data_IF_956393026905
#
_entry.id   IF_956393026905
#
_cell.length_a   1.000
_cell.length_b   1.000
_cell.length_c   1.000
_cell.angle_alpha   90.00
_cell.angle_beta   90.00
_cell.angle_gamma   90.00
#
_symmetry.space_group_name_H-M   'P 1'
#
loop_
_entity.id
_entity.type
_entity.pdbx_description
1 polymer ?
#
# COMPACT_ATOMS: atom_id res chain seq x y z
N UNK A 1 -8.45 27.77 -4.68
CA UNK A 1 -9.26 26.53 -5.15
C UNK A 1 -8.88 25.77 -3.92
N UNK A 2 -9.75 26.36 -2.67
CA UNK A 2 -11.03 25.24 -2.43
C UNK A 2 -11.50 24.27 -2.77
N UNK A 3 -11.76 23.16 -2.32
CA UNK A 3 -12.03 22.06 -1.82
C UNK A 3 -10.97 21.15 -1.06
N UNK A 4 -11.49 20.65 0.37
CA UNK A 4 -12.65 19.94 1.31
C UNK A 4 -12.66 18.73 1.93
N UNK A 5 -12.20 18.43 2.97
CA UNK A 5 -12.43 17.33 3.82
C UNK A 5 -12.08 17.81 5.20
N UNK A 6 -12.63 18.78 6.18
CA UNK A 6 -14.05 18.22 6.71
C UNK A 6 -14.15 16.70 7.13
N UNK A 7 -13.83 16.47 8.24
CA UNK A 7 -14.20 15.44 9.33
C UNK A 7 -13.77 15.55 10.66
N UNK A 8 -13.35 16.41 11.52
CA UNK A 8 -12.74 16.71 12.80
C UNK A 8 -14.08 17.49 13.37
N UNK A 9 -15.07 17.00 13.90
CA UNK A 9 -16.32 17.38 15.11
C UNK A 9 -15.86 16.95 16.32
N UNK A 10 -15.00 17.47 17.01
CA UNK A 10 -15.44 17.32 18.24
C UNK A 10 -16.66 16.93 18.93
N UNK A 11 -16.56 16.32 20.16
CA UNK A 11 -17.67 16.23 21.47
C UNK A 11 -16.85 15.84 23.03
N UNK A 12 -16.63 16.59 23.13
CA UNK A 12 -16.19 17.34 24.80
C UNK A 12 -17.24 17.57 25.51
N UNK A 13 -18.52 16.98 26.48
CA UNK A 13 -18.99 17.61 27.12
C UNK A 13 -19.11 16.68 28.29
N UNK A 14 -18.76 17.24 29.23
CA UNK A 14 -19.00 16.17 30.89
C UNK A 14 -20.69 16.51 31.14
N UNK A 15 -20.97 15.11 31.59
CA UNK A 15 -22.14 15.41 32.63
C UNK A 15 -22.47 14.45 33.43
N UNK A 16 -22.96 14.28 34.54
CA UNK A 16 -23.00 13.26 35.68
C UNK A 16 -24.58 12.27 35.57
N UNK A 17 -24.12 11.42 36.24
CA UNK A 17 -25.22 10.60 37.19
C UNK A 17 -26.76 9.96 36.12
N UNK A 18 -26.35 8.67 36.54
CA UNK A 18 -27.49 7.99 36.16
C UNK A 18 -29.18 7.78 34.76
N UNK A 19 -28.96 6.46 34.73
CA UNK A 19 -30.38 5.71 34.12
C UNK A 19 -30.53 6.28 32.87
N UNK A 20 -30.21 5.35 31.69
CA UNK A 20 -31.07 4.75 30.55
C UNK A 20 -30.13 4.87 29.45
N UNK A 21 -30.27 3.42 28.74
CA UNK A 21 -29.38 3.09 27.01
C UNK A 21 -30.77 3.99 25.77
N UNK A 22 -31.01 4.76 26.45
CA UNK A 22 -32.39 4.93 24.88
C UNK A 22 -31.82 6.25 24.36
N UNK A 23 -30.66 6.80 25.07
CA UNK A 23 -30.28 8.21 24.03
C UNK A 23 -28.47 7.77 23.20
N UNK A 24 -28.20 6.81 24.41
CA UNK A 24 -26.45 6.19 23.88
C UNK A 24 -27.12 5.16 23.01
N UNK A 25 -26.16 5.91 21.69
CA UNK A 25 -25.88 4.49 20.76
C UNK A 25 -25.15 3.94 20.56
N UNK A 26 -24.98 3.08 21.90
CA UNK A 26 -23.88 1.74 22.21
C UNK A 26 -24.66 0.77 23.52
N UNK A 27 -25.11 -0.33 23.48
CA UNK A 27 -25.38 -0.77 24.34
C UNK A 27 -24.30 -1.54 25.34
N UNK A 28 -23.05 -1.23 25.12
CA UNK A 28 -22.66 -1.89 25.89
C UNK A 28 -20.98 -0.51 26.67
N UNK A 29 -21.52 0.71 26.59
CA UNK A 29 -21.03 1.55 27.14
C UNK A 29 -19.45 1.51 27.76
N UNK A 30 -19.50 0.73 29.07
CA UNK A 30 -18.32 0.61 29.71
C UNK A 30 -17.46 -0.69 28.44
N UNK A 31 -17.46 -1.47 28.10
CA UNK A 31 -16.40 -2.07 27.26
C UNK A 31 -16.13 -1.39 25.66
N UNK A 32 -17.31 -0.30 25.37
CA UNK A 32 -16.85 0.42 24.38
C UNK A 32 -15.23 1.50 24.93
N UNK A 33 -15.46 2.04 26.28
CA UNK A 33 -14.59 3.19 26.35
C UNK A 33 -13.48 1.87 27.20
N UNK A 34 -13.86 1.04 27.74
CA UNK A 34 -12.39 0.06 28.19
C UNK A 34 -11.49 -0.48 26.47
N UNK A 35 -12.24 -0.56 25.61
CA UNK A 35 -11.74 -0.75 24.20
C UNK A 35 -11.37 0.28 23.57
N UNK A 36 -11.51 1.48 23.38
CA UNK A 36 -10.76 2.70 23.91
C UNK A 36 -9.45 3.15 24.06
N UNK A 37 -9.50 2.46 25.56
CA UNK A 37 -8.68 2.84 27.01
C UNK A 37 -7.47 2.31 25.93
N UNK A 38 -8.00 0.78 25.73
CA UNK A 38 -6.97 0.06 25.13
C UNK A 38 -6.14 0.10 23.87
N UNK A 39 -6.99 1.09 22.85
CA UNK A 39 -6.54 1.77 21.58
C UNK A 39 -5.30 2.17 22.01
N UNK A 40 -5.45 3.07 23.12
CA UNK A 40 -4.56 4.34 23.08
C UNK A 40 -3.64 4.04 23.90
N UNK A 41 -3.66 2.92 24.90
CA UNK A 41 -2.64 1.60 25.18
C UNK A 41 -1.46 1.66 24.36
N UNK A 42 -2.27 1.11 23.22
CA UNK A 42 -1.46 -0.22 22.26
C UNK A 42 -0.72 0.99 21.20
N UNK A 43 -1.49 2.57 21.20
CA UNK A 43 -0.77 3.78 20.35
C UNK A 43 0.60 3.85 21.57
N UNK A 44 -0.07 4.00 22.49
CA UNK A 44 1.51 4.81 23.25
C UNK A 44 2.61 3.62 23.24
N UNK A 45 2.26 2.81 23.64
CA UNK A 45 3.44 1.39 24.14
C UNK A 45 4.39 1.37 22.11
N UNK A 46 3.88 1.55 21.19
CA UNK A 46 4.35 1.58 19.78
C UNK A 46 5.17 3.20 19.41
N UNK A 47 4.72 4.06 20.64
CA UNK A 47 5.21 5.46 20.60
C UNK A 47 6.57 5.20 21.51
N UNK A 48 6.90 4.07 22.25
CA UNK A 48 7.69 3.80 23.74
C UNK A 48 7.45 4.96 24.72
N UNK A 49 6.20 5.30 24.99
CA UNK A 49 5.16 6.12 26.01
C UNK A 49 4.89 5.15 27.45
N UNK A 50 5.91 5.32 28.01
CA UNK A 50 5.32 4.61 29.24
C UNK A 50 3.96 4.61 29.62
N UNK A 51 3.26 3.11 29.83
CA UNK A 51 2.38 3.02 29.81
C UNK A 51 1.92 1.23 30.81
N UNK A 52 1.31 1.95 31.91
CA UNK A 52 0.23 0.54 32.58
C UNK A 52 -0.42 -0.55 31.25
N UNK A 53 0.30 -1.03 30.57
CA UNK A 53 -0.75 -1.64 29.49
C UNK A 53 -1.29 -2.89 29.89
N UNK A 54 -0.50 -3.73 31.55
CA UNK A 54 -1.20 -4.90 32.12
C UNK A 54 -2.76 -4.36 32.45
N UNK A 55 -2.70 -3.59 33.47
CA UNK A 55 -3.69 -2.95 34.29
C UNK A 55 -4.81 -2.12 32.86
N UNK A 56 -4.31 -2.09 31.51
CA UNK A 56 -5.48 -1.92 30.76
C UNK A 56 -6.02 -2.88 30.35
N UNK A 57 -5.34 -3.63 29.85
CA UNK A 57 -5.82 -4.81 29.21
C UNK A 57 -6.44 -5.63 30.11
N UNK A 58 -6.08 -5.74 31.43
CA UNK A 58 -6.90 -6.48 32.47
C UNK A 58 -8.45 -5.80 32.80
N UNK A 59 -8.35 -4.48 32.85
CA UNK A 59 -9.56 -3.82 32.58
C UNK A 59 -10.72 -3.89 31.54
N UNK A 60 -10.16 -3.91 30.14
CA UNK A 60 -10.87 -4.19 29.04
C UNK A 60 -11.06 -5.74 29.36
N UNK A 61 -9.89 -6.53 29.52
CA UNK A 61 -10.95 -8.45 29.93
C UNK A 61 -12.26 -7.98 30.81
N UNK A 62 -12.29 -7.50 31.92
CA UNK A 62 -12.98 -7.81 32.70
C UNK A 62 -14.71 -6.76 32.00
N UNK A 63 -14.75 -5.94 31.25
CA UNK A 63 -15.60 -5.33 30.91
C UNK A 63 -15.87 -6.36 29.33
N UNK A 64 -15.15 -6.77 28.93
CA UNK A 64 -15.42 -8.21 28.01
C UNK A 64 -15.95 -9.43 28.30
N UNK A 65 -15.75 -9.78 29.68
CA UNK A 65 -16.44 -11.00 29.97
C UNK A 65 -17.70 -10.69 30.75
N UNK A 66 -17.53 -9.67 31.19
CA UNK A 66 -19.15 -9.00 31.81
C UNK A 66 -20.22 -8.67 30.62
N UNK A 67 -19.94 -8.42 29.54
CA UNK A 67 -20.51 -8.25 28.21
C UNK A 67 -20.56 -9.75 27.92
N UNK A 68 -19.88 -10.11 27.80
CA UNK A 68 -20.62 -11.97 27.48
C UNK A 68 -21.54 -12.74 28.38
N UNK A 69 -20.85 -12.32 29.49
CA UNK A 69 -21.89 -13.19 30.35
C UNK A 69 -23.13 -12.12 30.11
N UNK A 70 -23.46 -10.92 30.36
CA UNK A 70 -25.05 -10.61 30.23
C UNK A 70 -25.85 -10.98 28.83
N UNK A 71 -24.74 -10.89 27.96
CA UNK A 71 -25.11 -12.07 26.39
C UNK A 71 -25.71 -13.08 26.78
N UNK A 72 -24.52 -14.29 27.49
CA UNK A 72 -24.78 -15.59 27.88
C UNK A 72 -26.27 -15.65 28.60
N UNK A 73 -26.39 -14.83 29.74
CA UNK A 73 -27.69 -15.11 30.80
C UNK A 73 -28.79 -14.57 29.80
N UNK A 74 -28.78 -13.80 28.65
CA UNK A 74 -30.00 -12.52 28.53
C UNK A 74 -30.47 -12.74 27.33
N UNK A 75 -29.65 -13.05 26.43
CA UNK A 75 -29.47 -13.17 24.97
C UNK A 75 -29.90 -14.49 24.06
N UNK A 76 -28.84 -15.37 24.86
CA UNK A 76 -28.67 -16.80 24.14
C UNK A 76 -29.51 -17.69 24.92
N UNK A 77 -30.79 -17.79 24.35
CA UNK A 77 -31.74 -19.78 24.74
C UNK A 77 -30.78 -20.32 23.63
N UNK A 78 -30.36 -21.21 24.88
CA UNK A 78 -30.39 -22.58 23.73
C UNK A 78 -31.27 -23.08 22.98
N UNK A 79 -30.82 -23.86 22.06
CA UNK A 79 -31.35 -25.52 21.76
C UNK A 79 -30.61 -25.94 20.64
N UNK A 80 -30.41 -27.23 21.20
CA UNK A 80 -30.15 -28.78 20.63
C UNK A 80 -28.69 -28.68 19.27
N UNK A 81 -27.65 -29.30 19.80
CA UNK A 81 -26.57 -30.27 18.54
C UNK A 81 -25.06 -29.25 18.40
N UNK A 82 -24.87 -28.16 19.13
CA UNK A 82 -22.99 -27.86 19.23
C UNK A 82 -22.90 -27.39 20.84
N UNK A 83 -22.73 -28.52 21.45
CA UNK A 83 -21.78 -28.44 22.65
C UNK A 83 -21.59 -27.42 23.88
N UNK A 84 -22.73 -26.68 24.08
CA UNK A 84 -22.74 -25.59 24.90
C UNK A 84 -21.76 -24.64 25.32
N UNK A 85 -21.34 -23.86 23.95
CA UNK A 85 -20.62 -23.21 23.91
C UNK A 85 -20.84 -22.09 24.20
N UNK A 86 -20.65 -21.35 25.39
CA UNK A 86 -20.80 -20.46 26.37
C UNK A 86 -19.94 -19.23 25.92
N UNK A 87 -20.27 -17.99 25.50
CA UNK A 87 -19.67 -16.98 25.31
C UNK A 87 -18.12 -16.66 26.23
N UNK A 88 -18.87 -16.35 27.69
CA UNK A 88 -17.37 -16.42 28.56
C UNK A 88 -16.70 -17.76 28.48
N UNK A 89 -16.88 -18.67 28.38
CA UNK A 89 -15.65 -19.93 27.66
C UNK A 89 -14.83 -19.21 27.07
N UNK A 90 -14.77 -18.25 26.22
CA UNK A 90 -13.95 -17.44 25.10
C UNK A 90 -13.27 -16.83 26.03
N UNK A 91 -14.02 -16.12 26.71
CA UNK A 91 -12.90 -14.68 27.79
C UNK A 91 -11.42 -15.64 28.85
N UNK A 92 -12.30 -17.00 29.26
CA UNK A 92 -10.86 -17.77 30.01
C UNK A 92 -9.79 -18.00 28.97
N UNK A 93 -10.87 -18.25 27.56
CA UNK A 93 -8.93 -18.41 26.34
C UNK A 93 -8.07 -17.37 25.97
N UNK A 94 -8.50 -16.13 26.14
CA UNK A 94 -8.50 -14.95 25.80
C UNK A 94 -7.03 -14.69 26.12
N UNK A 95 -6.67 -14.92 27.70
CA UNK A 95 -5.50 -14.21 27.81
C UNK A 95 -4.75 -15.15 27.22
N UNK A 96 -4.75 -16.42 26.67
CA UNK A 96 -3.75 -17.30 25.69
C UNK A 96 -3.37 -16.60 24.45
N UNK A 97 -4.51 -15.68 23.71
CA UNK A 97 -4.49 -14.63 22.70
C UNK A 97 -3.70 -13.72 22.84
N UNK A 98 -3.48 -12.93 23.65
CA UNK A 98 -2.96 -11.73 24.13
C UNK A 98 -1.81 -11.50 25.16
N UNK A 99 -0.76 -12.86 24.36
CA UNK A 99 0.96 -13.07 24.97
C UNK A 99 1.30 -11.72 24.36
N UNK A 100 1.73 -10.89 24.97
CA UNK A 100 2.21 -9.66 24.67
C UNK A 100 3.73 -9.99 24.09
N UNK A 101 4.90 -10.79 24.17
CA UNK A 101 5.71 -11.43 23.49
C UNK A 101 5.44 -11.46 22.14
N UNK A 102 4.47 -12.10 21.69
CA UNK A 102 4.16 -12.46 20.26
C UNK A 102 3.47 -11.33 19.23
N UNK A 103 3.05 -10.38 20.05
CA UNK A 103 2.02 -9.10 19.50
C UNK A 103 3.08 -8.23 18.93
N UNK A 104 4.35 -8.31 19.39
CA UNK A 104 5.36 -7.30 18.68
C UNK A 104 5.80 -8.12 16.99
N UNK A 105 5.42 -9.19 16.75
CA UNK A 105 5.49 -9.50 15.33
C UNK A 105 4.60 -9.82 14.23
N UNK A 106 3.36 -10.00 14.53
CA UNK A 106 2.14 -9.20 14.09
C UNK A 106 0.89 -9.00 15.05
N UNK A 107 0.14 -7.72 14.83
CA UNK A 107 -0.85 -7.41 15.39
C UNK A 107 -2.16 -8.59 15.19
N UNK A 108 -2.04 -9.71 15.37
CA UNK A 108 -2.95 -10.87 15.00
C UNK A 108 -4.42 -10.29 16.05
N UNK A 109 -4.31 -9.60 16.37
CA UNK A 109 -5.12 -8.71 17.56
C UNK A 109 -7.03 -9.62 16.67
N UNK A 110 -7.60 -10.22 17.79
CA UNK A 110 -9.21 -10.93 17.93
C UNK A 110 -9.75 -9.85 17.52
N UNK A 111 -10.45 -10.38 16.06
CA UNK A 111 -11.61 -9.69 15.68
C UNK A 111 -12.88 -9.93 16.47
N UNK A 112 -13.81 -9.51 16.16
CA UNK A 112 -15.39 -9.88 16.43
C UNK A 112 -15.74 -9.40 14.81
N UNK A 113 -16.38 -10.47 13.73
CA UNK A 113 -17.04 -10.54 13.20
C UNK A 113 -18.43 -10.73 13.65
N UNK A 114 -19.81 -10.07 13.21
CA UNK A 114 -20.98 -10.33 13.37
C UNK A 114 -21.31 -10.38 11.81
N UNK A 115 -22.11 -11.74 11.28
CA UNK A 115 -22.45 -12.01 10.70
C UNK A 115 -23.79 -12.88 10.52
N UNK A 116 -24.98 -12.17 10.23
CA UNK A 116 -26.47 -12.57 10.13
C UNK A 116 -26.29 -14.18 9.02
N UNK A 117 -26.86 -15.46 9.58
CA UNK A 117 -26.45 -16.43 8.42
C UNK A 117 -27.08 -16.40 7.21
N UNK A 118 -26.85 -16.55 6.15
CA UNK A 118 -27.51 -16.56 4.74
C UNK A 118 -28.48 -17.81 4.87
N UNK A 119 -28.70 -18.82 5.56
CA UNK A 119 -29.55 -19.45 5.88
C UNK A 119 -30.44 -19.88 6.66
N UNK A 120 -30.65 -18.32 7.31
CA UNK A 120 -31.83 -18.16 8.59
C UNK A 120 -33.27 -18.14 7.60
N UNK A 121 -33.92 -19.23 8.18
CA UNK A 121 -35.20 -18.95 8.43
C UNK A 121 -35.89 -17.62 9.12
N UNK A 122 -37.14 -16.98 8.46
CA UNK A 122 -37.52 -15.79 9.08
C UNK A 122 -37.33 -15.93 10.85
N UNK A 123 -37.57 -17.71 11.34
CA UNK A 123 -37.68 -17.42 12.68
C UNK A 123 -36.75 -17.62 13.67
N UNK A 124 -35.07 -18.39 12.85
CA UNK A 124 -34.26 -18.35 13.33
C UNK A 124 -33.07 -18.03 12.36
N UNK A 125 -32.28 -16.62 12.96
CA UNK A 125 -31.37 -16.17 12.69
C UNK A 125 -29.99 -16.65 14.07
N UNK A 126 -29.23 -17.53 12.64
CA UNK A 126 -28.28 -17.87 13.36
C UNK A 126 -27.06 -16.73 12.99
N UNK A 127 -26.30 -16.17 14.08
CA UNK A 127 -25.20 -15.36 13.94
C UNK A 127 -23.77 -16.07 14.53
N UNK A 128 -22.72 -15.55 13.53
CA UNK A 128 -21.54 -16.30 13.79
C UNK A 128 -20.78 -14.94 14.35
N UNK A 129 -20.11 -15.96 15.72
CA UNK A 129 -18.86 -15.03 16.19
C UNK A 129 -17.52 -15.73 15.71
N UNK A 130 -16.62 -14.74 14.87
CA UNK A 130 -15.45 -15.76 14.57
C UNK A 130 -14.44 -14.60 15.61
N UNK A 131 -13.90 -15.26 16.50
CA UNK A 131 -12.60 -14.92 16.87
C UNK A 131 -11.13 -15.11 16.99
N UNK A 132 -10.26 -14.53 16.59
CA UNK A 132 -9.18 -14.59 15.97
C UNK A 132 -8.88 -14.99 14.46
N UNK A 133 -7.79 -15.29 14.25
CA UNK A 133 -7.27 -15.96 12.66
C UNK A 133 -7.21 -17.40 12.87
N UNK A 134 -7.47 -18.19 13.73
CA UNK A 134 -8.32 -19.73 13.73
C UNK A 134 -9.58 -19.58 14.00
N UNK A 135 -9.91 -20.78 12.86
CA UNK A 135 -11.38 -20.56 12.41
C UNK A 135 -12.82 -20.77 13.83
N UNK A 136 -12.28 -20.35 15.01
CA UNK A 136 -13.16 -20.96 15.97
C UNK A 136 -14.26 -19.58 15.65
N UNK A 137 -15.43 -20.23 15.57
CA UNK A 137 -16.48 -20.11 15.47
C UNK A 137 -17.54 -20.10 16.31
N UNK A 138 -18.42 -19.51 16.59
CA UNK A 138 -19.56 -19.50 17.51
C UNK A 138 -20.83 -19.49 17.00
N UNK A 139 -21.61 -20.27 16.67
CA UNK A 139 -22.79 -20.25 16.11
C UNK A 139 -23.99 -19.88 16.93
N UNK A 140 -24.61 -19.21 16.93
CA UNK A 140 -26.01 -18.94 18.00
C UNK A 140 -27.17 -18.31 17.36
N UNK A 141 -28.47 -18.74 18.02
CA UNK A 141 -29.39 -18.90 17.66
C UNK A 141 -30.22 -17.87 18.29
N UNK A 142 -30.73 -16.96 17.72
CA UNK A 142 -31.55 -15.44 18.40
C UNK A 142 -33.17 -15.85 18.93
N UNK A 143 -33.22 -16.25 20.05
CA UNK A 143 -34.56 -16.73 20.52
C UNK A 143 -35.48 -15.61 21.74
N UNK A 144 -34.95 -14.39 21.88
CA UNK A 144 -35.77 -13.59 21.91
C UNK A 144 -35.51 -12.07 21.91
N UNK A 145 -36.15 -11.36 20.96
CA UNK A 145 -36.44 -9.61 20.61
C UNK A 145 -36.88 -9.21 21.96
N UNK A 146 -37.90 -9.80 22.37
CA UNK A 146 -38.85 -9.11 23.58
C UNK A 146 -37.60 -8.89 24.48
N UNK A 147 -36.79 -9.53 25.04
CA UNK A 147 -35.97 -9.68 26.14
C UNK A 147 -34.75 -8.12 25.89
N UNK A 148 -34.51 -8.01 24.37
CA UNK A 148 -33.86 -7.00 24.29
C UNK A 148 -34.42 -6.20 24.05
N UNK A 149 -35.46 -5.82 23.33
CA UNK A 149 -36.18 -4.97 23.27
C UNK A 149 -36.85 -4.17 24.71
N UNK A 150 -37.13 -5.34 25.77
CA UNK A 150 -37.08 -4.07 26.91
C UNK A 150 -36.10 -4.07 28.07
N UNK A 151 -35.02 -4.48 27.49
CA UNK A 151 -33.40 -4.04 28.19
C UNK A 151 -32.98 -3.11 27.66
N UNK A 152 -32.41 -3.03 26.35
CA UNK A 152 -31.69 -1.90 25.78
C UNK A 152 -32.56 -1.46 24.95
N UNK A 153 -34.01 -1.33 24.71
CA UNK A 153 -35.10 -0.75 23.58
C UNK A 153 -34.18 -0.71 22.27
N UNK A 154 -33.79 -1.87 22.21
CA UNK A 154 -33.24 -2.40 20.41
C UNK A 154 -33.42 -3.71 20.00
N UNK A 155 -33.09 -4.17 19.25
CA UNK A 155 -33.45 -5.79 18.66
C UNK A 155 -31.77 -6.65 18.85
N UNK A 156 -32.20 -8.07 18.92
CA UNK A 156 -30.74 -8.49 19.49
C UNK A 156 -29.80 -8.24 18.34
N UNK A 157 -30.08 -8.35 17.13
CA UNK A 157 -29.20 -7.61 16.20
C UNK A 157 -28.45 -6.63 16.35
N UNK A 158 -29.33 -5.41 16.96
CA UNK A 158 -27.92 -4.41 17.49
C UNK A 158 -27.75 -4.37 17.88
N UNK A 159 -28.01 -5.05 19.45
CA UNK A 159 -27.48 -5.63 20.37
C UNK A 159 -26.12 -5.78 20.00
N UNK A 160 -25.90 -7.20 19.22
CA UNK A 160 -25.08 -8.00 19.02
C UNK A 160 -23.80 -7.18 18.41
N UNK A 161 -24.77 -6.40 17.41
CA UNK A 161 -23.66 -5.92 16.42
C UNK A 161 -22.88 -4.34 17.33
N UNK A 162 -23.34 -3.79 18.16
CA UNK A 162 -22.91 -2.86 19.12
C UNK A 162 -21.99 -3.48 20.13
N UNK A 163 -21.74 -5.26 19.99
CA UNK A 163 -21.27 -5.87 21.40
C UNK A 163 -20.00 -5.85 19.93
N UNK A 164 -20.19 -6.13 19.10
CA UNK A 164 -18.95 -6.73 18.24
C UNK A 164 -18.31 -5.53 17.37
N UNK A 165 -19.15 -4.24 17.75
CA UNK A 165 -18.86 -2.61 17.28
C UNK A 165 -17.58 -2.16 19.08
N UNK A 166 -17.86 -2.30 19.95
CA UNK A 166 -17.23 -2.03 20.97
C UNK A 166 -16.58 -2.60 21.56
N UNK A 167 -16.29 -4.12 21.07
CA UNK A 167 -15.17 -4.97 20.89
C UNK A 167 -13.77 -4.64 20.26
N UNK A 168 -14.32 -4.25 18.76
CA UNK A 168 -13.01 -4.07 17.76
C UNK A 168 -13.00 -2.51 17.52
N UNK A 169 -13.78 -1.68 18.54
CA UNK A 169 -12.95 -0.02 19.09
C UNK A 169 -11.10 -0.22 19.28
N UNK A 170 -11.14 -0.88 19.85
CA UNK A 170 -9.41 -0.59 19.98
C UNK A 170 -9.02 -0.75 18.71
N UNK A 171 -9.33 -1.52 17.67
CA UNK A 171 -8.65 -1.57 16.41
C UNK A 171 -8.37 -0.49 15.91
N UNK A 172 -9.31 0.18 15.94
CA UNK A 172 -10.08 1.26 14.82
C UNK A 172 -8.58 1.99 15.35
N UNK A 173 -8.15 2.93 16.34
CA UNK A 173 -7.35 3.59 16.49
C UNK A 173 -5.68 3.29 16.27
N UNK A 174 -5.58 1.70 16.63
CA UNK A 174 -4.37 1.42 16.11
C UNK A 174 -4.41 1.64 14.51
N UNK A 175 -5.02 1.13 14.15
CA UNK A 175 -5.58 0.96 12.48
C UNK A 175 -5.07 2.59 11.91
N UNK A 176 -5.52 3.53 12.45
CA UNK A 176 -5.44 4.71 12.20
C UNK A 176 -3.70 5.01 12.75
N UNK A 177 -3.46 4.45 13.50
CA UNK A 177 -2.14 4.74 13.93
C UNK A 177 -0.86 4.27 12.92
N UNK A 178 -1.11 3.03 12.64
CA UNK A 178 -0.53 2.24 11.75
C UNK A 178 -0.57 3.11 10.52
N UNK A 179 -2.03 3.47 9.89
CA UNK A 179 -2.14 4.18 8.41
C UNK A 179 -0.91 5.32 8.50
N UNK A 180 -1.25 6.28 9.75
CA UNK A 180 -0.53 7.67 9.77
C UNK A 180 1.23 7.19 9.70
N UNK A 181 1.57 5.95 10.22
CA UNK A 181 3.11 5.80 10.07
C UNK A 181 3.15 5.32 9.15
N UNK A 182 2.36 4.70 8.12
CA UNK A 182 2.78 3.82 6.68
C UNK A 182 2.60 4.65 5.43
N UNK A 183 1.84 6.51 5.99
CA UNK A 183 1.30 7.11 4.93
C UNK A 183 2.60 7.73 4.58
N UNK A 184 3.70 8.27 5.82
CA UNK A 184 4.71 9.26 5.33
C UNK A 184 5.69 7.93 4.17
N UNK A 185 5.52 7.21 4.53
CA UNK A 185 6.76 5.67 3.87
C UNK A 185 5.90 5.73 2.85
N UNK A 186 4.62 5.97 2.35
CA UNK A 186 3.45 5.24 0.78
C UNK A 186 3.96 6.63 0.58
N UNK A 187 3.83 8.09 0.91
CA UNK A 187 4.18 9.47 0.16
C UNK A 187 5.68 9.51 0.15
N UNK A 188 6.52 8.74 0.54
CA UNK A 188 7.89 8.94 0.24
C UNK A 188 8.24 7.67 -1.07
N UNK A 189 8.13 6.87 -1.08
CA UNK A 189 8.09 5.60 -1.96
C UNK A 189 7.56 6.05 -3.23
N UNK A 190 5.94 6.11 -3.32
CA UNK A 190 5.19 7.43 -4.47
C UNK A 190 6.38 8.26 -5.27
N UNK A 191 6.86 9.15 -4.27
CA UNK A 191 7.53 10.43 -4.36
C UNK A 191 9.22 10.08 -5.52
N UNK A 192 9.48 8.77 -4.92
CA UNK A 192 10.62 8.10 -5.53
C UNK A 192 10.41 7.73 -7.17
N UNK A 193 9.32 6.80 -7.23
CA UNK A 193 8.79 5.97 -8.09
C UNK A 193 8.24 7.22 -9.32
N UNK A 194 7.51 8.13 -8.74
CA UNK A 194 7.09 9.83 -9.21
C UNK A 194 8.52 10.04 -10.13
N UNK A 195 10.03 10.07 -9.41
CA UNK A 195 11.39 10.85 -9.62
C UNK A 195 11.77 9.79 -10.79
N UNK A 196 11.61 8.58 -10.43
CA UNK A 196 12.10 7.41 -11.61
C UNK A 196 11.62 7.76 -12.84
N UNK A 197 9.78 7.53 -12.74
CA UNK A 197 9.21 7.47 -14.09
C UNK A 197 9.60 9.15 -15.14
N UNK A 198 9.63 10.50 -14.14
CA UNK A 198 9.70 11.20 -14.59
C UNK A 198 11.56 11.75 -14.69
N UNK A 199 12.57 11.12 -14.23
CA UNK A 199 14.09 11.62 -14.38
C UNK A 199 14.93 10.68 -15.06
N UNK A 200 14.50 9.52 -15.41
CA UNK A 200 15.01 8.31 -15.18
C UNK A 200 15.38 8.23 -16.78
N UNK A 201 16.40 7.82 -17.59
CA UNK A 201 15.71 7.43 -18.73
C UNK A 201 14.58 6.42 -19.50
N UNK A 202 13.97 6.53 -20.47
CA UNK A 202 13.19 5.53 -20.90
C UNK A 202 13.62 4.11 -20.75
N UNK A 203 12.66 3.45 -20.89
CA UNK A 203 13.19 1.84 -20.86
C UNK A 203 11.66 1.09 -21.49
N UNK A 204 12.54 0.75 -22.88
CA UNK A 204 11.76 -0.52 -23.64
C UNK A 204 11.25 -1.78 -22.49
N UNK A 205 10.51 -2.33 -23.34
CA UNK A 205 10.37 -3.92 -23.04
C UNK A 205 11.30 -4.97 -22.59
N UNK A 206 11.98 -5.15 -23.57
CA UNK A 206 13.38 -5.51 -23.24
C UNK A 206 14.42 -5.63 -22.10
N UNK A 207 14.23 -3.64 -21.71
CA UNK A 207 14.85 -3.19 -20.60
C UNK A 207 14.30 -3.63 -19.46
N UNK A 208 13.28 -3.58 -19.46
CA UNK A 208 11.75 -4.02 -18.34
C UNK A 208 12.48 -5.45 -18.05
N UNK A 209 12.33 -6.43 -18.64
CA UNK A 209 12.52 -7.86 -18.48
C UNK A 209 13.68 -8.09 -17.82
N UNK A 210 15.09 -7.48 -18.53
CA UNK A 210 15.71 -7.87 -18.00
C UNK A 210 16.26 -7.07 -16.35
N UNK A 211 15.52 -5.71 -16.12
CA UNK A 211 15.31 -4.97 -14.81
C UNK A 211 14.34 -6.27 -13.76
N UNK A 212 13.70 -6.78 -14.00
CA UNK A 212 12.61 -7.00 -13.47
C UNK A 212 13.22 -9.08 -13.00
N UNK A 213 14.26 -9.47 -14.05
CA UNK A 213 14.90 -10.32 -14.13
C UNK A 213 16.40 -10.43 -12.62
N UNK A 214 16.71 -9.22 -12.53
CA UNK A 214 18.02 -8.41 -11.89
C UNK A 214 17.49 -8.62 -10.67
N UNK A 215 16.42 -7.54 -10.62
CA UNK A 215 15.35 -7.24 -9.39
C UNK A 215 14.70 -8.20 -8.47
N UNK A 216 14.38 -9.26 -9.28
CA UNK A 216 13.27 -10.34 -8.50
C UNK A 216 12.75 -10.62 -7.11
N UNK A 217 14.54 -10.53 -6.40
CA UNK A 217 14.34 -10.86 -5.44
C UNK A 217 13.83 -9.52 -4.14
N UNK A 218 13.98 -8.07 -4.74
CA UNK A 218 13.88 -7.46 -4.66
C UNK A 218 12.03 -7.36 -4.82
N UNK A 219 11.82 -7.29 -5.71
CA UNK A 219 10.09 -7.31 -6.27
C UNK A 219 9.27 -8.33 -5.33
N UNK A 220 9.84 -9.33 -4.98
CA UNK A 220 9.04 -10.76 -4.02
C UNK A 220 8.78 -10.33 -2.59
N UNK A 221 9.56 -9.03 -2.14
CA UNK A 221 9.68 -8.85 -0.59
C UNK A 221 7.92 -8.50 -0.32
N UNK A 222 7.12 -8.70 0.27
CA UNK A 222 5.81 -8.11 1.14
C UNK A 222 5.44 -6.62 0.98
N UNK A 223 6.55 -6.32 1.15
CA UNK A 223 6.58 -4.47 1.41
C UNK A 223 6.68 -3.62 -0.15
N UNK A 224 6.06 -2.55 0.11
CA UNK A 224 6.14 -1.43 -1.31
C UNK A 224 8.05 -1.19 -1.42
N UNK A 225 8.16 -1.78 -2.55
CA UNK A 225 9.57 -1.44 -2.61
C UNK A 225 10.00 -0.04 -3.39
N UNK A 226 10.96 0.45 -3.02
CA UNK A 226 11.33 1.82 -4.04
C UNK A 226 11.82 1.25 -5.36
N UNK A 227 11.88 1.96 -6.33
CA UNK A 227 12.43 2.14 -8.01
C UNK A 227 14.08 1.42 -7.67
N UNK A 228 14.61 0.92 -8.71
CA UNK A 228 15.93 0.60 -8.41
C UNK A 228 16.81 1.75 -8.55
N UNK A 229 17.66 1.62 -7.79
CA UNK A 229 19.15 2.80 -8.08
C UNK A 229 19.92 2.71 -9.09
N UNK A 230 19.19 1.77 -10.13
CA UNK A 230 20.52 1.23 -11.60
C UNK A 230 19.11 1.30 -12.60
N UNK A 231 19.61 1.62 -13.89
CA UNK A 231 18.59 0.92 -14.61
C UNK A 231 19.77 0.21 -15.56
N UNK A 232 19.09 -1.28 -16.17
CA UNK A 232 19.64 -2.01 -16.77
C UNK A 232 19.04 -1.96 -18.55
N UNK A 233 19.98 -1.71 -19.30
CA UNK A 233 19.35 -1.50 -20.88
C UNK A 233 19.73 -3.10 -21.40
N UNK A 234 18.89 -3.66 -22.38
CA UNK A 234 19.26 -4.34 -23.47
C UNK A 234 18.31 -4.70 -24.82
N UNK A 235 18.88 -4.21 -25.77
CA UNK A 235 18.67 -4.20 -26.89
C UNK A 235 17.64 -2.82 -27.03
N UNK A 236 18.31 -1.99 -26.29
CA UNK A 236 17.53 -0.54 -26.20
C UNK A 236 17.93 0.41 -27.71
N UNK A 237 17.07 0.38 -28.82
CA UNK A 237 17.05 1.34 -29.50
C UNK A 237 17.43 2.73 -29.50
N UNK A 238 18.10 3.65 -30.30
CA UNK A 238 18.14 4.84 -30.26
C UNK A 238 18.61 5.37 -31.61
N UNK A 239 18.40 6.89 -31.96
CA UNK A 239 18.72 7.18 -33.06
C UNK A 239 20.08 8.18 -32.46
N UNK A 240 20.84 8.45 -33.34
CA UNK A 240 21.99 9.28 -33.07
C UNK A 240 22.72 9.95 -34.39
N UNK A 241 22.98 10.87 -33.89
CA UNK A 241 23.80 11.58 -34.99
C UNK A 241 24.85 11.12 -34.89
N UNK A 242 26.04 11.03 -35.89
CA UNK A 242 27.42 10.07 -36.00
C UNK A 242 28.28 10.90 -37.18
N UNK A 243 29.49 11.62 -36.45
CA UNK A 243 30.43 12.19 -37.27
C UNK A 243 32.07 11.40 -37.34
N UNK A 244 31.82 10.53 -38.85
CA UNK A 244 33.11 9.72 -38.89
C UNK A 244 34.28 10.20 -40.03
N UNK A 245 35.30 10.41 -39.46
CA UNK A 245 36.40 11.64 -40.41
C UNK A 245 36.30 10.80 -41.29
N UNK A 246 36.77 9.49 -42.27
CA UNK A 246 37.16 8.95 -42.75
C UNK A 246 35.90 8.82 -44.18
N UNK A 247 34.88 9.47 -43.63
CA UNK A 247 33.54 9.38 -44.55
C UNK A 247 34.15 10.70 -45.49
N UNK A 248 33.58 10.22 -46.88
CA UNK A 248 33.75 11.40 -48.17
C UNK A 248 32.86 12.66 -47.42
N UNK A 249 33.66 13.72 -48.00
CA UNK A 249 32.98 15.04 -47.90
C UNK A 249 31.27 14.76 -48.54
N UNK A 250 30.96 15.49 -47.27
CA UNK A 250 29.50 15.67 -46.81
C UNK A 250 28.88 14.68 -46.74
N UNK A 251 29.58 13.42 -46.07
CA UNK A 251 29.27 11.97 -45.36
C UNK A 251 29.79 12.16 -44.44
N UNK A 252 30.44 12.98 -43.88
CA UNK A 252 30.60 12.50 -42.52
C UNK A 252 30.05 12.85 -41.31
N UNK A 253 28.71 13.62 -41.14
CA UNK A 253 27.55 13.79 -40.47
C UNK A 253 26.56 13.33 -40.87
N UNK A 254 26.00 12.12 -40.42
CA UNK A 254 24.58 11.60 -40.45
C UNK A 254 23.70 11.06 -39.49
N UNK A 255 22.87 11.05 -39.41
CA UNK A 255 21.81 10.19 -38.83
C UNK A 255 22.68 8.66 -39.01
N UNK A 256 22.18 7.72 -37.91
CA UNK A 256 22.30 6.08 -37.47
C UNK A 256 21.42 6.24 -36.39
N UNK A 257 21.28 4.32 -36.88
CA UNK A 257 20.05 3.84 -35.95
C UNK A 257 21.31 3.17 -34.54
N UNK A 258 21.20 3.34 -33.38
CA UNK A 258 22.06 2.83 -32.93
C UNK A 258 21.14 1.28 -32.01
N UNK A 259 21.81 0.36 -31.98
CA UNK A 259 21.36 -0.68 -30.54
C UNK A 259 22.15 -0.84 -29.96
N UNK A 260 22.04 -0.70 -28.43
CA UNK A 260 22.40 -0.46 -26.83
C UNK A 260 22.61 -1.95 -26.85
N UNK A 261 23.51 -2.92 -26.52
CA UNK A 261 23.72 -4.25 -26.26
C UNK A 261 23.91 -4.61 -24.88
N UNK A 262 24.25 -4.01 -24.43
CA UNK A 262 24.49 -3.94 -23.00
C UNK A 262 24.76 -2.45 -22.35
N UNK A 263 24.09 -2.02 -21.38
CA UNK A 263 23.85 -0.64 -20.59
C UNK A 263 23.63 -0.69 -19.46
N UNK A 264 24.09 0.19 -18.46
CA UNK A 264 23.88 0.82 -17.11
C UNK A 264 23.77 2.22 -16.46
N UNK A 265 22.75 2.48 -16.12
CA UNK A 265 22.66 4.00 -15.60
C UNK A 265 22.18 4.17 -14.64
N UNK A 266 22.88 4.87 -13.56
CA UNK A 266 23.00 5.43 -12.04
C UNK A 266 21.60 6.77 -12.32
N UNK A 267 20.39 7.00 -12.51
CA UNK A 267 19.71 7.64 -12.53
C UNK A 267 19.81 8.86 -11.69
N UNK A 268 20.13 8.51 -10.37
CA UNK A 268 19.99 9.58 -9.52
C UNK A 268 21.59 10.28 -8.94
N UNK A 269 22.77 9.46 -8.68
CA UNK A 269 23.99 9.49 -8.58
C UNK A 269 24.94 8.66 -9.36
N UNK A 270 25.58 9.42 -10.00
CA UNK A 270 26.68 8.63 -10.54
C UNK A 270 27.79 8.48 -9.51
N UNK A 271 28.31 7.01 -9.25
CA UNK A 271 29.35 6.43 -8.61
C UNK A 271 30.63 7.82 -8.59
N UNK A 272 31.03 7.98 -9.89
CA UNK A 272 32.65 8.64 -10.23
C UNK A 272 32.33 10.33 -10.84
N UNK A 273 30.94 10.56 -10.54
CA UNK A 273 30.78 12.22 -10.51
C UNK A 273 29.74 12.73 -9.41
N UNK A 274 30.23 13.72 -8.65
CA UNK A 274 29.43 14.41 -7.60
C UNK A 274 27.51 14.21 -7.90
N UNK A 275 26.40 14.09 -7.69
CA UNK A 275 25.45 14.95 -7.80
C UNK A 275 24.81 14.84 -9.57
N UNK A 276 25.51 14.07 -10.53
CA UNK A 276 25.22 13.83 -11.65
C UNK A 276 24.59 12.29 -12.03
N UNK A 277 23.82 12.30 -12.59
CA UNK A 277 22.62 11.18 -13.27
C UNK A 277 24.00 10.49 -14.51
N UNK A 278 24.65 9.19 -14.44
CA UNK A 278 25.41 8.52 -15.48
C UNK A 278 25.14 7.12 -15.91
N UNK A 279 25.53 6.95 -16.76
CA UNK A 279 26.08 5.75 -17.45
C UNK A 279 26.65 5.15 -18.21
N UNK A 280 26.92 3.97 -18.67
CA UNK A 280 27.84 3.49 -19.71
C UNK A 280 27.24 2.14 -20.60
N UNK A 281 27.23 2.03 -21.65
CA UNK A 281 26.62 1.36 -22.60
C UNK A 281 27.61 0.85 -23.54
N UNK A 282 27.17 -0.69 -24.07
CA UNK A 282 28.24 -1.50 -25.36
C UNK A 282 27.06 -1.32 -26.49
N UNK A 283 27.68 -0.64 -27.59
CA UNK A 283 26.57 0.30 -28.65
C UNK A 283 27.16 -0.41 -30.07
N UNK A 284 26.04 -0.79 -31.25
CA UNK A 284 26.57 -1.01 -32.45
C UNK A 284 25.67 0.17 -33.39
N UNK A 285 26.44 1.03 -34.20
CA UNK A 285 25.61 1.80 -35.06
C UNK A 285 25.50 1.35 -36.36
N UNK A 286 24.16 1.94 -36.93
CA UNK A 286 24.14 1.26 -38.82
C UNK A 286 23.83 2.66 -39.52
N UNK A 287 24.62 2.99 -40.44
CA UNK A 287 24.61 4.10 -40.88
C UNK A 287 24.95 3.32 -42.66
N UNK A 288 23.89 3.78 -43.50
CA UNK A 288 24.41 3.46 -45.04
C UNK A 288 25.46 4.39 -45.71
N UNK A 289 26.57 4.26 -45.73
CA UNK A 289 27.46 5.04 -46.22
C UNK A 289 28.61 4.66 -47.06
N UNK A 290 29.03 5.37 -48.10
CA UNK A 290 29.52 4.76 -49.62
C UNK A 290 30.77 4.10 -49.62
N UNK A 291 31.46 4.28 -48.46
CA UNK A 291 33.28 4.26 -48.60
C UNK A 291 33.73 3.70 -47.14
N UNK A 292 32.99 3.92 -46.32
CA UNK A 292 33.24 3.08 -44.53
C UNK A 292 32.16 2.24 -44.28
N UNK A 293 32.46 1.18 -43.69
CA UNK A 293 31.91 -0.18 -43.27
C UNK A 293 30.36 0.76 -42.62
N UNK A 294 29.20 -0.02 -42.99
CA UNK A 294 27.82 0.61 -42.69
C UNK A 294 27.77 0.38 -41.04
N UNK A 295 28.46 -0.80 -40.47
CA UNK A 295 28.23 -0.67 -38.83
C UNK A 295 29.58 -0.88 -38.09
N UNK A 296 29.00 0.14 -37.30
CA UNK A 296 30.19 0.35 -36.19
C UNK A 296 29.72 -0.05 -34.85
N UNK A 297 31.15 -0.55 -34.04
CA UNK A 297 30.67 -0.87 -32.54
C UNK A 297 31.54 -0.25 -31.65
N UNK A 298 30.80 0.22 -30.65
CA UNK A 298 31.18 1.06 -29.94
C UNK A 298 31.06 1.09 -28.28
N UNK A 299 31.30 2.26 -27.64
CA UNK A 299 31.04 2.40 -26.26
C UNK A 299 30.06 4.01 -26.15
N UNK A 300 29.44 4.10 -25.56
CA UNK A 300 28.37 5.33 -24.96
C UNK A 300 28.50 5.31 -23.41
N UNK A 301 28.32 6.57 -23.29
CA UNK A 301 28.23 7.25 -22.21
C UNK A 301 27.25 8.41 -22.09
N UNK A 302 26.65 7.89 -20.80
CA UNK A 302 25.11 8.51 -20.52
C UNK A 302 25.14 9.52 -19.52
N UNK A 303 24.49 10.84 -19.78
CA UNK A 303 24.79 11.98 -18.85
C UNK A 303 23.44 12.91 -18.43
N UNK A 304 22.84 13.17 -17.51
CA UNK A 304 21.76 13.93 -17.05
C UNK A 304 20.64 12.61 -17.65
N UNK A 305 20.63 11.84 -18.16
CA UNK A 305 19.55 10.59 -18.39
C UNK A 305 18.53 11.22 -19.66
N UNK A 306 19.29 12.38 -20.09
CA UNK A 306 19.17 13.13 -20.83
C UNK A 306 19.80 12.66 -22.52
N UNK A 307 20.90 12.76 -22.61
CA UNK A 307 22.36 13.14 -23.35
C UNK A 307 22.93 12.17 -23.38
N UNK A 308 23.43 11.27 -24.46
CA UNK A 308 24.72 10.78 -24.43
C UNK A 308 25.84 10.52 -26.08
N UNK A 309 27.11 10.72 -25.50
CA UNK A 309 28.26 11.01 -26.71
C UNK A 309 28.81 9.43 -26.28
N UNK A 310 29.03 8.77 -27.56
CA UNK A 310 30.27 7.92 -27.75
C UNK A 310 30.85 7.89 -28.88
N UNK A 311 31.87 6.87 -28.82
CA UNK A 311 32.80 6.78 -29.84
C UNK A 311 32.74 5.41 -30.93
N UNK A 312 32.63 4.84 -31.61
CA UNK A 312 32.60 3.76 -32.33
C UNK A 312 33.76 3.51 -33.76
N UNK A 313 33.77 2.27 -33.94
CA UNK A 313 34.86 1.79 -34.95
C UNK A 313 34.50 1.16 -35.93
N UNK A 314 34.41 1.68 -37.20
CA UNK A 314 33.86 0.72 -38.63
C UNK A 314 35.34 0.48 -39.25
N UNK A 315 35.64 -0.40 -38.67
CA UNK A 315 36.77 -1.37 -39.58
C UNK A 315 38.05 -0.47 -39.90
N UNK A 316 38.34 0.28 -38.85
CA UNK A 316 39.63 1.43 -38.93
C UNK A 316 39.56 2.44 -39.31
N UNK A 317 37.91 3.33 -39.43
CA UNK A 317 37.32 4.44 -39.45
C UNK A 317 36.90 5.12 -38.34
N UNK A 318 37.64 5.71 -37.07
CA UNK A 318 36.46 6.32 -35.94
C UNK A 318 35.12 7.06 -35.92
N UNK A 319 34.27 6.96 -35.25
CA UNK A 319 33.14 7.71 -35.17
C UNK A 319 32.95 8.60 -33.80
N UNK A 320 32.02 9.72 -33.81
CA UNK A 320 32.04 10.34 -32.57
C UNK A 320 30.46 10.39 -32.95
N UNK A 321 29.42 10.02 -31.67
CA UNK A 321 28.34 10.61 -31.99
C UNK A 321 27.55 11.11 -30.97
N UNK A 322 26.37 11.75 -31.00
CA UNK A 322 25.46 12.21 -29.95
C UNK A 322 24.59 11.79 -30.12
N UNK A 323 23.36 11.39 -28.81
CA UNK A 323 21.80 11.57 -28.81
C UNK A 323 21.48 11.74 -27.58
N UNK A 324 20.17 12.17 -28.00
CA UNK A 324 18.84 12.41 -26.62
C UNK A 324 17.99 11.50 -27.09
N UNK A 325 17.97 11.14 -25.52
CA UNK A 325 16.36 9.96 -25.13
C UNK A 325 15.13 10.69 -26.26
N UNK A 326 15.01 10.09 -26.93
CA UNK A 326 13.81 10.83 -28.03
C UNK A 326 12.50 9.60 -27.17
N UNK A 327 12.98 8.55 -26.71
CA UNK A 327 12.02 7.97 -26.35
C UNK A 327 10.81 8.52 -24.89
N UNK A 328 11.83 9.25 -24.26
CA UNK A 328 11.38 9.82 -23.25
C UNK A 328 10.78 10.88 -23.84
N UNK A 329 10.64 11.38 -24.84
CA UNK A 329 9.96 12.70 -25.34
C UNK A 329 8.62 12.00 -25.86
N UNK A 330 8.23 10.55 -26.43
CA UNK A 330 7.07 9.78 -26.60
C UNK A 330 6.30 9.48 -25.22
N UNK A 331 7.20 8.95 -24.00
CA UNK A 331 6.32 8.40 -22.81
C UNK A 331 5.83 9.56 -22.71
N UNK A 332 6.15 10.67 -22.80
CA UNK A 332 5.25 12.13 -21.81
C UNK A 332 3.70 12.42 -22.88
N UNK A 333 3.30 12.01 -23.75
CA UNK A 333 2.37 12.39 -24.31
C UNK A 333 0.85 12.03 -23.71
N UNK A 334 0.98 11.07 -22.60
CA UNK A 334 -0.04 11.16 -21.38
C UNK A 334 -0.40 12.36 -21.01
N UNK A 335 0.43 13.71 -20.34
CA UNK A 335 0.39 14.41 -19.94
C UNK A 335 -0.18 15.63 -20.69
N UNK A 336 0.50 15.42 -22.03
CA UNK A 336 0.08 16.51 -23.47
C UNK A 336 -1.67 15.75 -23.72
N UNK A 337 -1.52 14.41 -23.68
CA UNK A 337 -3.19 14.02 -23.83
C UNK A 337 -4.45 14.82 -23.02
N UNK A 338 -4.10 14.60 -21.75
CA UNK A 338 -4.61 15.34 -20.80
C UNK A 338 -5.17 16.86 -21.04
N UNK A 339 -3.54 17.49 -21.25
CA UNK A 339 -3.66 18.88 -21.55
C UNK A 339 -4.22 19.42 -22.86
N UNK A 340 -4.40 18.49 -23.49
CA UNK A 340 -5.19 18.54 -24.97
C UNK A 340 -6.99 18.29 -25.02
N UNK A 341 -7.40 16.90 -23.22
CA UNK A 341 -8.54 16.67 -23.41
C UNK A 341 -9.22 18.10 -22.81
N UNK A 342 -8.09 18.72 -21.88
CA UNK A 342 -8.60 19.56 -21.15
C UNK A 342 -8.67 21.28 -21.54
N UNK A 343 -8.30 21.39 -22.87
CA UNK A 343 -8.70 22.22 -23.52
C UNK A 343 -9.69 22.03 -24.50
N UNK A 344 -9.61 20.71 -24.90
CA UNK A 344 -10.96 20.94 -25.62
C UNK A 344 -12.30 20.42 -25.28
N UNK A 345 -12.59 20.12 -24.44
CA UNK A 345 -13.86 20.42 -23.33
C UNK A 345 -14.05 21.61 -22.87
N UNK A 346 -13.08 22.55 -22.49
CA UNK A 346 -12.87 24.56 -22.71
C UNK A 346 -13.63 24.33 -23.74
N UNK A 347 -13.05 23.85 -24.80
CA UNK A 347 -13.53 24.48 -26.00
C UNK A 347 -15.08 24.11 -25.97
N UNK A 348 -15.60 23.23 -25.93
CA UNK A 348 -16.28 22.60 -26.37
C UNK A 348 -17.80 23.13 -25.25
N UNK A 349 -17.33 23.65 -24.29
CA UNK A 349 -17.96 24.14 -22.88
C UNK A 349 -18.20 25.99 -23.21
N UNK A 350 -18.05 26.34 -24.51
CA UNK A 350 -18.31 27.57 -24.82
C UNK A 350 -19.05 27.29 -26.43
#
# INVERSE_FOLDING_TARGET
>A
MKLALILLCCFTSSVSFADSCVEQKNCFPNLNKASADLSDALVKMEQNIPIDYDVTLKSWHNELARAFEEVDNNIIIYPIDYQGYKLTNFTDNFSQYFNLDTISRTPSYPSFSYRKSLHATPSNSNYELTIGNNSDRVEFQNTNDTFCQKRYKNTCDDVLKDLALSVNTYKIKNAIVTIDKMLPLLKFQNTQWANFYNKSRSQTFTDLMLQTYIDKDKLRQSNFVPPSEKQYFFLHPNIVIENVNDALDGQQTNEALAIEWLGINWWQKCPIAISVACGVSVVSLYSDRSVVNDVGHGVMLHFANKYSIGVTNHDGSNGIFITADLLKAFENQNERLQTWKTKVNTLLDQ
#
